data_IF_927475008784
#
_entry.id   IF_927475008784
#
_cell.length_a   1.000
_cell.length_b   1.000
_cell.length_c   1.000
_cell.angle_alpha   90.00
_cell.angle_beta   90.00
_cell.angle_gamma   90.00
#
_symmetry.space_group_name_H-M   'P 1'
#
loop_
_entity.id
_entity.type
_entity.pdbx_description
1 polymer ?
#
# COMPACT_ATOMS: atom_id res chain seq x y z
N UNK A 1 -23.05 17.60 45.63
CA UNK A 1 -21.88 18.11 46.42
C UNK A 1 -20.05 18.15 45.92
N UNK A 2 -19.58 18.86 45.72
CA UNK A 2 -19.65 20.12 46.11
C UNK A 2 -18.81 21.50 45.23
N UNK A 3 -19.55 22.35 44.61
CA UNK A 3 -18.83 23.92 45.02
C UNK A 3 -18.70 24.59 43.88
N UNK A 4 -19.29 25.23 43.64
CA UNK A 4 -18.80 26.15 42.61
C UNK A 4 -18.46 27.74 43.07
N UNK A 5 -17.20 28.56 42.62
CA UNK A 5 -16.81 29.80 42.54
C UNK A 5 -16.72 30.25 41.35
N UNK A 6 -17.43 30.81 41.27
CA UNK A 6 -16.87 31.88 39.93
C UNK A 6 -16.26 33.07 40.61
N UNK A 7 -15.21 33.44 40.00
CA UNK A 7 -14.30 34.72 40.56
C UNK A 7 -13.55 34.95 38.89
N UNK A 8 -14.78 35.91 38.53
CA UNK A 8 -14.53 37.24 36.83
C UNK A 8 -12.96 37.91 37.91
N UNK A 9 -12.00 37.82 37.75
CA UNK A 9 -10.97 39.09 37.25
C UNK A 9 -10.45 39.52 35.90
N UNK A 10 -11.03 39.91 35.01
CA UNK A 10 -9.70 41.13 34.43
C UNK A 10 -8.74 40.42 33.22
N UNK A 11 -9.08 40.50 31.90
CA UNK A 11 -8.19 40.43 31.03
C UNK A 11 -7.07 41.74 31.42
N UNK A 12 -6.17 41.73 31.69
CA UNK A 12 -4.68 42.09 31.61
C UNK A 12 -4.16 41.44 30.30
N UNK A 13 -3.98 42.54 29.38
CA UNK A 13 -2.92 42.37 28.05
C UNK A 13 -1.66 42.68 28.65
N UNK A 14 -1.16 41.99 29.06
CA UNK A 14 0.48 42.10 29.13
C UNK A 14 0.95 41.92 28.38
N UNK A 15 1.76 42.46 27.13
CA UNK A 15 2.90 42.32 25.78
C UNK A 15 3.56 41.55 25.82
N UNK A 16 3.47 40.91 25.07
CA UNK A 16 5.00 40.02 25.28
C UNK A 16 6.09 40.74 23.96
N UNK A 17 6.43 41.17 25.04
CA UNK A 17 7.97 41.70 25.51
C UNK A 17 9.13 41.02 25.22
N UNK A 18 9.52 39.84 24.02
CA UNK A 18 10.81 39.15 24.50
C UNK A 18 11.79 40.50 25.31
N UNK A 19 12.51 39.63 26.05
CA UNK A 19 14.11 40.54 26.77
C UNK A 19 14.50 40.68 25.54
N UNK A 20 15.20 42.14 25.45
CA UNK A 20 16.14 42.84 24.92
C UNK A 20 17.69 41.30 25.42
N UNK A 21 18.10 41.04 24.12
CA UNK A 21 19.53 40.00 24.29
C UNK A 21 20.36 41.60 25.18
N UNK A 22 20.77 40.72 26.38
CA UNK A 22 22.18 41.72 26.47
C UNK A 22 23.24 41.63 25.73
N UNK A 23 23.60 42.59 25.76
CA UNK A 23 24.86 43.20 24.90
C UNK A 23 26.21 42.01 25.01
N UNK A 24 25.97 41.17 25.94
CA UNK A 24 27.07 40.20 26.44
C UNK A 24 27.00 38.71 26.05
N UNK A 25 25.29 38.49 25.45
CA UNK A 25 24.93 37.22 24.97
C UNK A 25 25.51 37.11 23.78
N UNK A 26 26.34 35.68 24.50
CA UNK A 26 27.29 34.81 23.02
C UNK A 26 28.28 35.28 22.79
N UNK A 27 28.74 36.41 23.29
CA UNK A 27 30.22 36.79 23.23
C UNK A 27 31.08 35.89 23.25
N UNK A 28 30.93 34.76 24.47
CA UNK A 28 32.49 33.63 24.83
C UNK A 28 31.83 32.98 23.90
N UNK A 29 30.97 32.26 23.66
CA UNK A 29 30.50 31.36 22.59
C UNK A 29 30.71 31.60 21.09
N UNK A 30 30.94 32.71 20.80
CA UNK A 30 31.73 32.91 19.25
C UNK A 30 32.87 32.42 19.24
N UNK A 31 34.21 33.23 20.47
CA UNK A 31 35.06 32.35 20.57
C UNK A 31 35.03 31.02 20.57
N UNK A 32 34.43 30.17 20.50
CA UNK A 32 34.08 28.73 20.42
C UNK A 32 33.65 28.03 19.22
N UNK A 33 33.26 28.81 18.19
CA UNK A 33 32.87 28.49 17.16
C UNK A 33 33.61 27.67 15.97
N UNK A 34 34.64 27.97 15.68
CA UNK A 34 35.50 27.44 15.17
C UNK A 34 36.39 26.33 15.67
N UNK A 35 35.81 25.94 17.14
CA UNK A 35 36.13 24.32 17.60
C UNK A 35 35.29 23.48 17.71
N UNK A 36 33.60 23.80 17.49
CA UNK A 36 32.38 23.24 17.70
C UNK A 36 32.82 22.36 17.02
N UNK A 37 33.32 22.62 15.61
CA UNK A 37 33.38 20.86 14.68
C UNK A 37 34.08 19.17 15.80
N UNK A 38 34.76 19.64 16.65
CA UNK A 38 35.07 18.29 17.57
C UNK A 38 34.27 17.80 18.34
N UNK A 39 33.04 18.74 18.84
CA UNK A 39 31.63 18.78 19.34
C UNK A 39 31.18 17.95 18.21
N UNK A 40 30.87 18.28 17.39
CA UNK A 40 29.93 17.62 15.90
C UNK A 40 30.68 16.36 15.84
N UNK A 41 31.75 15.47 15.68
CA UNK A 41 32.38 14.99 15.55
C UNK A 41 32.04 14.02 16.42
N UNK A 42 32.10 13.90 17.84
CA UNK A 42 31.83 13.61 19.08
C UNK A 42 29.91 13.30 18.94
N UNK A 43 29.12 13.96 18.69
CA UNK A 43 28.23 13.56 18.41
C UNK A 43 28.03 12.82 17.13
N UNK A 44 28.70 13.09 16.34
CA UNK A 44 28.67 11.61 14.61
C UNK A 44 28.88 10.36 15.32
N UNK A 45 30.01 10.07 16.45
CA UNK A 45 30.37 8.94 16.69
C UNK A 45 29.30 8.33 17.51
N UNK A 46 28.46 8.95 18.48
CA UNK A 46 27.68 8.46 19.64
C UNK A 46 26.55 8.33 19.33
N UNK A 47 26.11 9.22 18.13
CA UNK A 47 24.64 8.44 16.82
C UNK A 47 25.12 7.37 16.08
N UNK A 48 26.35 6.84 15.55
CA UNK A 48 27.08 6.02 15.09
C UNK A 48 26.41 4.85 16.21
N UNK A 49 26.76 5.13 17.49
CA UNK A 49 26.93 4.00 18.28
C UNK A 49 25.60 3.69 18.88
N UNK A 50 24.80 4.44 18.77
CA UNK A 50 23.43 4.27 19.48
C UNK A 50 22.54 3.66 17.86
N UNK A 51 22.65 3.69 16.54
CA UNK A 51 21.85 3.26 15.66
C UNK A 51 22.79 1.66 15.53
N UNK A 52 24.00 1.64 15.96
CA UNK A 52 24.36 0.03 16.08
C UNK A 52 23.95 -0.44 17.05
N UNK A 53 23.93 0.01 18.06
CA UNK A 53 23.19 -0.77 19.32
C UNK A 53 21.47 -0.80 19.10
N UNK A 54 21.01 -0.33 18.25
CA UNK A 54 19.39 -0.31 17.86
C UNK A 54 19.25 -1.88 16.68
N UNK A 55 20.32 -1.74 15.90
CA UNK A 55 20.52 -2.91 15.11
C UNK A 55 20.64 -4.33 15.86
N UNK A 56 21.47 -4.35 16.75
CA UNK A 56 22.13 -5.57 17.66
C UNK A 56 21.17 -5.73 18.64
N UNK A 57 20.29 -4.68 19.55
CA UNK A 57 19.02 -5.03 20.38
C UNK A 57 17.96 -5.73 19.35
N UNK A 58 17.38 -5.49 18.06
CA UNK A 58 16.66 -5.76 16.96
C UNK A 58 17.22 -7.44 16.36
N UNK A 59 18.54 -7.73 16.36
CA UNK A 59 19.65 -9.12 16.01
C UNK A 59 18.87 -10.18 17.42
N UNK A 60 19.03 -9.64 18.46
CA UNK A 60 19.03 -10.38 19.57
C UNK A 60 18.03 -10.66 20.04
N UNK A 61 17.28 -9.77 20.39
CA UNK A 61 15.49 -9.62 21.19
C UNK A 61 13.97 -10.04 19.84
N UNK A 62 14.85 -9.79 18.38
CA UNK A 62 14.14 -9.58 17.84
C UNK A 62 12.90 -8.85 17.47
N UNK A 63 11.97 -8.21 16.72
CA UNK A 63 11.08 -7.34 16.52
C UNK A 63 10.18 -7.38 17.49
N UNK A 64 10.29 -6.16 18.14
CA UNK A 64 8.53 -6.13 19.43
C UNK A 64 7.35 -6.56 18.72
N UNK A 65 6.84 -7.52 19.56
CA UNK A 65 5.69 -7.90 19.29
C UNK A 65 4.90 -7.29 20.14
N UNK A 66 4.15 -6.32 19.24
CA UNK A 66 2.53 -5.63 19.64
C UNK A 66 1.42 -6.72 20.31
N UNK A 67 0.83 -6.82 21.17
CA UNK A 67 -0.53 -6.66 20.57
C UNK A 67 -0.97 -5.80 20.59
N UNK A 68 -2.05 -6.37 19.40
CA UNK A 68 -2.78 -5.83 18.22
C UNK A 68 -3.95 -5.13 19.16
N UNK A 69 -4.10 -3.78 19.29
CA UNK A 69 -5.39 -3.44 19.71
C UNK A 69 -5.79 -1.99 19.05
N UNK A 70 -7.06 -1.68 18.95
CA UNK A 70 -7.67 -0.24 18.07
C UNK A 70 -6.77 0.88 19.03
N UNK A 71 -6.06 0.78 20.03
CA UNK A 71 -5.51 2.13 20.55
C UNK A 71 -4.61 1.54 20.91
N UNK A 72 -3.29 0.30 20.48
CA UNK A 72 -2.24 0.47 20.89
C UNK A 72 -1.32 0.59 19.83
N UNK A 73 -0.18 2.18 20.09
CA UNK A 73 0.41 2.47 19.10
C UNK A 73 1.80 1.32 18.72
N UNK A 74 1.76 0.81 17.62
CA UNK A 74 2.73 -0.02 16.98
C UNK A 74 4.55 0.58 15.93
N UNK A 75 4.62 1.40 17.17
CA UNK A 75 6.41 2.33 16.92
C UNK A 75 6.93 2.09 17.61
N UNK A 76 8.13 1.74 17.37
CA UNK A 76 9.59 0.74 17.77
C UNK A 76 9.51 1.83 18.61
N UNK A 77 10.00 1.63 20.26
CA UNK A 77 10.53 2.54 21.52
C UNK A 77 12.07 2.88 20.56
N UNK A 78 12.49 2.45 20.06
CA UNK A 78 14.31 3.12 19.36
C UNK A 78 14.33 4.43 18.57
N UNK A 79 12.80 5.03 17.85
CA UNK A 79 12.67 5.51 16.99
C UNK A 79 12.39 6.78 18.18
N UNK A 80 11.30 6.66 19.69
CA UNK A 80 11.22 7.53 20.31
C UNK A 80 12.82 8.01 21.15
N UNK A 81 13.47 6.88 21.52
CA UNK A 81 14.51 7.44 21.75
C UNK A 81 15.63 7.94 20.53
N UNK A 82 15.79 7.73 19.44
CA UNK A 82 16.95 8.78 18.40
C UNK A 82 15.70 10.11 18.55
N UNK A 83 14.67 10.10 18.55
CA UNK A 83 14.28 11.76 18.66
C UNK A 83 14.22 12.54 20.01
N UNK A 84 14.49 12.01 21.10
CA UNK A 84 14.94 12.83 22.36
C UNK A 84 16.06 12.79 22.15
N UNK A 85 17.14 11.83 21.72
CA UNK A 85 18.62 12.44 21.61
C UNK A 85 19.13 13.52 20.81
N UNK A 86 18.04 13.72 19.67
CA UNK A 86 18.06 14.84 18.83
C UNK A 86 17.90 15.41 19.47
N UNK A 87 16.54 15.87 19.82
CA UNK A 87 15.75 17.23 21.27
C UNK A 87 16.75 17.08 22.11
N UNK A 88 17.73 16.45 22.69
CA UNK A 88 18.97 17.21 23.82
C UNK A 88 19.85 17.79 23.02
N UNK A 89 20.18 16.90 21.95
CA UNK A 89 21.31 17.59 20.98
C UNK A 89 21.22 19.38 20.69
N UNK A 90 20.15 19.04 19.79
CA UNK A 90 19.41 20.41 19.56
C UNK A 90 19.39 21.68 20.88
N UNK A 91 19.02 21.45 21.71
CA UNK A 91 19.16 22.06 22.77
C UNK A 91 20.02 22.26 23.63
N UNK A 92 21.61 21.60 23.41
CA UNK A 92 23.01 21.89 24.00
C UNK A 92 23.33 22.60 23.03
N UNK A 93 22.86 22.18 21.32
CA UNK A 93 23.96 22.97 20.38
C UNK A 93 23.68 24.42 20.61
N UNK A 94 21.73 24.52 20.68
CA UNK A 94 21.94 25.99 20.76
C UNK A 94 21.87 26.54 21.61
N UNK A 95 22.27 26.69 22.84
CA UNK A 95 22.68 27.21 23.87
C UNK A 95 24.55 27.73 23.39
N UNK A 96 25.25 26.96 22.55
CA UNK A 96 26.32 26.94 21.96
C UNK A 96 26.31 28.24 21.24
N UNK A 97 25.95 27.86 19.78
CA UNK A 97 25.90 28.42 19.14
C UNK A 97 24.60 28.66 18.16
N UNK A 98 23.69 29.91 17.57
CA UNK A 98 22.90 29.74 16.74
C UNK A 98 23.26 29.81 14.68
N UNK A 99 24.52 29.43 14.20
CA UNK A 99 25.61 29.66 13.34
C UNK A 99 25.39 28.72 12.44
N UNK A 100 27.14 28.22 11.86
CA UNK A 100 27.40 27.34 11.19
C UNK A 100 27.62 26.08 11.98
N UNK A 101 28.08 26.18 13.59
CA UNK A 101 27.54 24.42 14.05
C UNK A 101 26.57 24.17 14.69
N UNK A 102 25.27 24.63 14.13
CA UNK A 102 23.52 24.30 13.93
C UNK A 102 23.49 23.59 12.48
N UNK A 103 24.33 23.98 11.44
CA UNK A 103 23.94 23.33 10.53
C UNK A 103 24.55 22.40 10.16
N UNK A 104 25.64 22.24 10.78
CA UNK A 104 26.41 20.88 10.87
C UNK A 104 25.62 19.37 11.76
N UNK A 105 25.00 20.06 12.63
CA UNK A 105 24.39 19.03 13.39
C UNK A 105 23.35 19.00 12.61
N UNK A 106 22.50 19.72 11.40
CA UNK A 106 21.08 19.57 10.84
C UNK A 106 22.08 18.11 9.80
N UNK A 107 23.14 18.39 9.14
CA UNK A 107 23.30 17.57 8.21
C UNK A 107 23.75 16.19 9.12
N UNK A 108 24.32 16.25 10.32
CA UNK A 108 24.36 14.92 11.24
C UNK A 108 23.17 14.38 11.36
N UNK A 109 22.20 14.96 11.76
CA UNK A 109 20.97 14.64 11.89
C UNK A 109 20.35 13.82 10.76
N UNK A 110 20.08 14.76 9.75
CA UNK A 110 19.97 13.94 8.40
C UNK A 110 20.65 12.93 7.96
N UNK A 111 21.70 12.36 8.54
CA UNK A 111 22.60 11.30 8.17
C UNK A 111 22.44 10.45 8.99
N UNK A 112 22.00 10.60 9.95
CA UNK A 112 21.44 9.31 11.22
C UNK A 112 20.21 9.01 10.67
N UNK A 113 18.84 10.03 10.27
CA UNK A 113 17.80 9.47 9.64
C UNK A 113 17.97 8.35 8.49
N UNK A 114 18.94 9.00 7.28
CA UNK A 114 19.24 8.09 6.47
C UNK A 114 19.84 6.29 6.87
N UNK A 115 20.65 6.45 8.14
CA UNK A 115 21.09 5.13 8.55
C UNK A 115 19.95 4.65 9.16
N UNK A 116 18.81 5.13 10.10
CA UNK A 116 17.96 4.32 10.48
C UNK A 116 17.11 3.87 9.78
N UNK A 117 16.68 4.80 8.97
CA UNK A 117 15.76 4.41 7.85
C UNK A 117 16.24 2.97 7.15
N UNK A 118 17.21 3.14 6.53
CA UNK A 118 18.35 1.94 5.97
C UNK A 118 18.45 0.31 6.73
N UNK A 119 19.20 0.64 8.14
CA UNK A 119 19.35 -0.64 9.11
C UNK A 119 18.82 -1.19 9.83
N UNK A 120 17.37 -0.34 10.65
CA UNK A 120 17.11 -0.52 11.29
C UNK A 120 14.91 -0.53 10.51
N UNK A 121 14.69 -0.02 9.77
CA UNK A 121 13.67 -0.59 9.26
C UNK A 121 13.44 -0.91 8.02
N UNK A 122 14.08 -0.38 6.97
CA UNK A 122 13.94 -1.38 5.94
C UNK A 122 15.24 -2.50 5.39
N UNK A 123 16.20 -3.00 6.37
CA UNK A 123 16.60 -4.28 6.40
C UNK A 123 15.48 -5.10 7.34
N UNK A 124 14.76 -4.85 7.94
CA UNK A 124 13.74 -5.48 8.61
C UNK A 124 12.23 -5.85 8.36
N UNK A 125 12.14 -5.15 7.00
CA UNK A 125 11.38 -5.57 5.83
C UNK A 125 11.52 -6.85 5.59
N UNK A 126 9.93 -8.08 5.38
CA UNK A 126 10.66 -9.34 4.58
C UNK A 126 10.54 -8.68 2.92
N UNK A 127 11.59 -9.70 2.07
CA UNK A 127 12.37 -9.24 1.28
C UNK A 127 10.83 -10.21 0.62
N UNK A 128 10.23 -9.11 -0.70
CA UNK A 128 9.80 -9.55 -0.93
C UNK A 128 10.47 -9.43 -2.73
N UNK A 129 10.45 -10.79 -3.02
CA UNK A 129 11.32 -11.10 -4.59
C UNK A 129 10.77 -10.59 -5.77
N UNK A 130 10.00 -9.80 -5.86
CA UNK A 130 9.73 -8.66 -7.18
C UNK A 130 10.46 -8.38 -7.86
N UNK A 131 11.56 -8.83 -8.24
CA UNK A 131 13.17 -8.37 -8.95
C UNK A 131 13.68 -9.74 -9.62
N UNK A 132 13.25 -11.05 -9.14
CA UNK A 132 13.63 -12.59 -10.05
C UNK A 132 12.32 -12.50 -10.98
N UNK A 133 11.52 -12.43 -10.96
CA UNK A 133 10.89 -12.27 -12.32
C UNK A 133 11.24 -12.00 -13.83
N UNK A 134 11.58 -10.94 -13.79
CA UNK A 134 12.37 -10.81 -15.17
C UNK A 134 12.85 -10.73 -15.86
N UNK A 135 13.74 -11.79 -15.12
CA UNK A 135 15.21 -12.08 -15.54
C UNK A 135 15.62 -13.73 -16.20
N UNK A 136 14.71 -14.56 -15.53
CA UNK A 136 14.32 -15.97 -15.66
C UNK A 136 13.89 -16.47 -16.90
N UNK A 137 13.28 -15.63 -18.13
CA UNK A 137 12.99 -16.07 -19.17
C UNK A 137 14.33 -16.13 -20.45
N UNK A 138 15.42 -15.59 -20.01
CA UNK A 138 16.09 -15.77 -20.83
C UNK A 138 17.46 -16.70 -20.65
N UNK A 139 17.33 -17.04 -19.43
CA UNK A 139 18.77 -18.28 -19.05
C UNK A 139 18.22 -19.84 -18.99
N UNK A 140 16.84 -20.29 -18.97
CA UNK A 140 16.29 -21.84 -18.93
C UNK A 140 16.70 -22.10 -20.51
N UNK A 141 16.71 -22.07 -21.41
CA UNK A 141 16.95 -22.37 -22.85
C UNK A 141 18.30 -22.73 -23.13
N UNK A 142 19.07 -22.62 -22.72
CA UNK A 142 20.60 -22.66 -22.90
C UNK A 142 21.19 -24.07 -22.25
N UNK A 143 20.61 -24.47 -20.89
CA UNK A 143 20.77 -25.69 -20.06
C UNK A 143 20.11 -26.92 -20.18
N UNK A 144 19.55 -27.20 -21.49
CA UNK A 144 18.94 -28.46 -21.78
C UNK A 144 19.84 -29.23 -22.49
N UNK A 145 20.94 -29.43 -22.68
CA UNK A 145 21.86 -30.27 -23.30
C UNK A 145 23.54 -30.70 -22.77
N UNK A 146 23.47 -30.72 -21.78
CA UNK A 146 24.51 -31.45 -20.42
C UNK A 146 23.96 -32.93 -20.01
N UNK A 147 24.41 -33.74 -20.32
CA UNK A 147 25.08 -34.65 -19.05
C UNK A 147 25.80 -34.33 -18.04
N UNK A 148 24.89 -34.87 -16.50
CA UNK A 148 25.81 -35.29 -15.39
C UNK A 148 26.43 -33.86 -14.46
N UNK A 149 24.81 -33.08 -14.75
CA UNK A 149 25.25 -32.16 -13.10
C UNK A 149 24.06 -32.68 -11.83
N UNK A 150 24.00 -33.48 -11.00
CA UNK A 150 23.51 -33.78 -10.10
C UNK A 150 22.49 -32.68 -9.41
N UNK A 151 21.23 -33.01 -9.60
CA UNK A 151 19.70 -32.46 -9.53
C UNK A 151 19.77 -31.61 -7.84
N UNK A 152 20.31 -30.61 -8.23
CA UNK A 152 20.56 -29.10 -7.00
C UNK A 152 19.81 -27.93 -7.60
N UNK A 153 18.66 -28.38 -8.30
CA UNK A 153 17.80 -27.45 -8.83
C UNK A 153 16.24 -27.43 -7.29
N UNK A 154 17.00 -27.10 -5.70
CA UNK A 154 15.45 -27.20 -5.43
C UNK A 154 14.42 -26.56 -6.14
N UNK A 155 13.30 -27.50 -6.39
CA UNK A 155 11.99 -27.63 -6.60
C UNK A 155 11.46 -25.96 -6.57
N UNK A 156 11.03 -25.26 -7.21
CA UNK A 156 10.15 -24.07 -6.48
C UNK A 156 9.66 -23.01 -5.64
N UNK A 157 10.91 -22.38 -5.62
CA UNK A 157 10.61 -20.76 -4.50
C UNK A 157 9.07 -20.68 -4.57
N UNK A 158 8.40 -21.28 -3.67
CA UNK A 158 7.56 -21.21 -3.40
C UNK A 158 7.50 -19.54 -2.54
N UNK A 159 6.74 -18.46 -3.20
CA UNK A 159 6.70 -17.46 -2.32
C UNK A 159 6.07 -17.47 -1.13
N UNK A 160 7.44 -17.34 0.05
CA UNK A 160 7.16 -17.76 1.49
C UNK A 160 5.84 -16.68 1.85
N UNK A 161 4.78 -17.75 2.47
CA UNK A 161 3.72 -17.34 2.85
C UNK A 161 3.83 -16.27 4.36
N UNK A 162 3.94 -14.83 4.77
CA UNK A 162 3.93 -13.97 5.64
C UNK A 162 3.04 -14.68 6.82
N UNK A 163 4.74 -15.12 7.81
CA UNK A 163 3.62 -15.86 8.85
C UNK A 163 3.01 -14.50 9.99
N UNK A 164 2.25 -14.17 10.91
CA UNK A 164 1.26 -13.60 11.44
C UNK A 164 2.60 -12.43 12.13
N UNK A 165 3.55 -12.69 12.93
CA UNK A 165 4.87 -11.97 13.34
C UNK A 165 5.24 -11.66 11.97
N UNK A 166 5.59 -12.00 11.17
CA UNK A 166 6.27 -10.90 9.92
C UNK A 166 5.55 -9.85 9.30
N UNK A 167 4.06 -10.17 9.44
CA UNK A 167 2.40 -9.24 9.52
C UNK A 167 2.81 -7.73 10.25
N UNK A 168 2.68 -8.56 11.80
CA UNK A 168 2.67 -7.72 12.77
C UNK A 168 4.12 -6.77 12.50
N UNK A 169 5.18 -7.42 11.76
CA UNK A 169 6.93 -6.45 11.74
C UNK A 169 6.35 -5.91 10.59
N UNK A 170 5.73 -6.26 9.59
CA UNK A 170 5.34 -5.08 8.26
C UNK A 170 5.00 -3.59 8.82
N UNK A 171 3.55 -3.84 9.56
CA UNK A 171 2.91 -3.11 10.26
C UNK A 171 3.49 -2.10 11.13
N UNK A 172 4.63 -2.93 12.10
CA UNK A 172 5.37 -1.70 12.83
C UNK A 172 6.26 -0.83 12.40
N UNK A 173 6.71 -1.42 11.18
CA UNK A 173 7.45 -0.77 10.12
C UNK A 173 6.73 0.51 9.85
N UNK A 174 5.73 0.56 9.16
CA UNK A 174 5.19 1.02 8.70
C UNK A 174 4.28 2.74 10.04
N UNK A 175 4.19 1.86 10.80
CA UNK A 175 3.59 2.48 11.96
C UNK A 175 4.77 3.69 12.84
N UNK A 176 6.07 2.63 12.71
CA UNK A 176 7.13 3.78 13.04
C UNK A 176 8.11 4.76 11.62
N UNK A 177 7.57 4.35 10.58
CA UNK A 177 8.10 5.49 9.72
C UNK A 177 6.88 6.65 9.30
N UNK A 178 5.33 6.04 9.75
CA UNK A 178 4.78 7.31 9.83
C UNK A 178 5.03 8.27 11.36
N UNK A 179 5.10 7.88 12.21
CA UNK A 179 5.78 8.98 13.41
C UNK A 179 7.33 9.54 12.85
N UNK A 180 8.10 8.87 12.48
CA UNK A 180 9.43 9.35 12.40
C UNK A 180 8.94 10.45 11.23
N UNK A 181 8.31 10.88 9.80
CA UNK A 181 7.83 11.37 9.18
C UNK A 181 6.81 12.81 9.88
N UNK A 182 6.22 12.39 10.65
CA UNK A 182 5.78 13.55 11.31
C UNK A 182 6.77 14.23 12.18
N UNK A 183 7.16 13.54 13.03
CA UNK A 183 8.76 14.01 13.87
C UNK A 183 9.90 14.69 13.42
N UNK A 184 10.01 14.36 12.41
CA UNK A 184 11.20 14.93 11.40
C UNK A 184 10.72 16.12 10.81
N UNK A 185 9.47 16.33 11.03
CA UNK A 185 8.69 17.74 10.19
C UNK A 185 8.91 18.65 11.46
N UNK A 186 8.38 18.17 12.69
CA UNK A 186 8.45 18.76 14.24
C UNK A 186 10.13 19.32 14.47
N UNK A 187 10.89 18.72 14.29
CA UNK A 187 12.22 18.86 14.25
C UNK A 187 12.70 19.83 13.54
N UNK A 188 12.17 20.00 12.15
CA UNK A 188 12.93 20.65 11.33
C UNK A 188 12.30 22.45 11.80
N UNK A 189 10.85 22.36 11.97
CA UNK A 189 10.13 23.55 12.40
C UNK A 189 11.43 24.08 13.78
N UNK A 190 11.46 23.15 14.75
CA UNK A 190 12.26 23.49 15.76
C UNK A 190 13.90 23.74 15.73
N UNK A 191 14.25 23.04 14.55
CA UNK A 191 15.60 23.88 14.23
C UNK A 191 15.71 25.19 13.25
N UNK A 192 14.64 25.36 12.52
CA UNK A 192 14.71 26.56 12.17
C UNK A 192 14.06 28.10 12.84
N UNK A 193 13.19 27.71 14.71
CA UNK A 193 13.15 28.62 15.27
C UNK A 193 14.48 29.14 15.99
N UNK A 194 15.34 28.18 15.91
CA UNK A 194 16.33 28.35 16.59
C UNK A 194 18.01 28.78 15.97
N UNK A 195 17.37 28.94 14.53
CA UNK A 195 19.35 29.16 14.15
C UNK A 195 18.55 30.46 13.70
N UNK A 196 20.06 31.14 13.19
CA UNK A 196 20.20 32.40 12.79
C UNK A 196 18.64 32.56 11.04
N UNK A 197 18.39 34.00 11.12
CA UNK A 197 17.22 34.51 10.01
C UNK A 197 18.01 34.14 8.75
N UNK A 198 19.11 34.40 8.55
CA UNK A 198 19.90 34.17 7.66
C UNK A 198 20.11 32.92 7.10
N UNK A 199 20.17 31.76 7.94
CA UNK A 199 20.65 30.09 7.50
C UNK A 199 19.07 29.56 7.28
N UNK A 200 18.23 30.21 8.06
CA UNK A 200 16.91 29.31 7.89
C UNK A 200 16.86 28.32 6.80
N UNK A 201 16.57 29.00 5.84
CA UNK A 201 16.50 28.62 4.23
C UNK A 201 17.73 27.34 3.84
N UNK A 202 18.53 27.02 4.60
CA UNK A 202 19.25 25.95 4.54
C UNK A 202 19.23 24.66 5.07
N UNK A 203 18.18 24.98 5.92
CA UNK A 203 17.25 23.65 6.65
C UNK A 203 16.45 23.17 5.41
N UNK A 204 16.68 22.06 5.56
CA UNK A 204 15.64 20.91 5.13
C UNK A 204 15.22 19.55 5.32
N UNK A 205 14.08 18.74 5.77
CA UNK A 205 14.39 17.25 6.09
C UNK A 205 13.61 16.77 5.06
N UNK A 206 13.24 17.23 3.94
CA UNK A 206 12.53 16.68 2.80
C UNK A 206 12.76 15.61 2.19
N UNK A 207 13.91 15.21 1.56
CA UNK A 207 14.73 14.27 1.23
C UNK A 207 14.71 12.85 1.84
N UNK A 208 14.66 13.64 3.65
CA UNK A 208 14.90 12.36 4.39
C UNK A 208 13.30 12.16 4.79
N UNK A 209 12.25 12.84 5.00
CA UNK A 209 10.74 12.06 5.30
C UNK A 209 10.13 11.83 3.70
N UNK A 210 11.13 11.66 3.09
CA UNK A 210 10.46 11.23 1.59
C UNK A 210 10.75 9.94 1.71
N UNK A 211 12.11 9.48 2.30
CA UNK A 211 12.79 7.82 2.36
C UNK A 211 12.14 7.25 2.75
N UNK A 212 11.47 7.64 4.39
CA UNK A 212 10.18 7.11 5.25
C UNK A 212 8.79 7.12 4.87
N UNK A 213 8.34 8.02 3.76
CA UNK A 213 6.87 8.05 2.97
C UNK A 213 7.47 6.82 2.05
N UNK A 214 8.86 6.44 1.81
CA UNK A 214 8.66 5.68 0.78
C UNK A 214 8.47 3.81 1.40
N UNK A 215 9.34 4.10 2.65
CA UNK A 215 9.17 2.73 3.73
C UNK A 215 7.87 2.65 3.77
N UNK A 216 7.01 3.36 4.00
CA UNK A 216 5.76 2.96 4.13
C UNK A 216 4.81 2.59 3.08
N UNK A 217 5.15 3.51 2.23
CA UNK A 217 4.12 2.74 0.55
C UNK A 217 4.85 1.23 0.45
N UNK A 218 6.07 0.87 0.56
CA UNK A 218 7.02 -0.47 0.44
C UNK A 218 6.03 -1.38 1.49
N UNK A 219 5.74 -0.73 2.51
CA UNK A 219 5.21 -1.89 4.20
C UNK A 219 3.72 -2.00 3.47
N UNK A 220 2.94 -1.16 2.90
CA UNK A 220 1.59 -1.34 2.65
C UNK A 220 1.48 -2.08 1.21
N UNK A 221 2.57 -2.49 0.27
CA UNK A 221 2.85 -2.77 -0.92
C UNK A 221 3.53 -4.86 -0.34
N UNK A 222 4.52 -4.99 0.25
CA UNK A 222 4.03 -6.35 0.86
C UNK A 222 3.05 -7.09 1.73
N UNK A 223 2.61 -5.98 2.53
CA UNK A 223 1.34 -6.79 2.29
C UNK A 223 0.10 -7.18 1.78
N UNK A 224 0.19 -6.60 0.65
CA UNK A 224 -1.35 -6.03 -0.31
C UNK A 224 -0.74 -7.71 -1.16
N UNK A 225 0.81 -7.77 -1.48
CA UNK A 225 1.57 -8.94 -2.15
C UNK A 225 0.94 -10.35 -1.47
N UNK A 226 1.43 -10.40 0.10
CA UNK A 226 1.10 -11.87 0.81
C UNK A 226 -0.54 -12.24 0.79
N UNK A 227 -1.28 -10.88 0.94
CA UNK A 227 -2.69 -11.30 0.75
C UNK A 227 -3.46 -11.57 -0.45
N UNK A 228 -2.51 -10.92 -1.86
CA UNK A 228 -3.33 -11.73 -3.55
C UNK A 228 -2.26 -13.11 -3.39
N UNK A 229 -1.18 -13.29 -2.95
CA UNK A 229 -0.31 -14.55 -2.56
C UNK A 229 -1.30 -15.58 -2.39
N UNK A 230 -1.47 -15.17 -1.08
CA UNK A 230 -2.76 -16.09 -0.25
C UNK A 230 -3.87 -16.80 -1.00
N UNK A 231 -4.57 -15.89 -1.78
CA UNK A 231 -5.83 -15.93 -2.53
C UNK A 231 -5.12 -16.29 -4.20
N UNK A 232 -4.01 -16.49 -4.43
CA UNK A 232 -3.93 -17.26 -5.94
C UNK A 232 -4.13 -18.66 -6.38
N UNK A 233 -3.46 -19.87 -4.99
CA UNK A 233 -3.99 -21.02 -4.92
C UNK A 233 -5.86 -20.99 -5.76
N UNK A 234 -6.36 -20.28 -4.87
CA UNK A 234 -8.05 -20.34 -5.17
C UNK A 234 -8.37 -20.18 -6.43
N UNK A 235 -7.59 -19.28 -6.88
CA UNK A 235 -8.15 -18.62 -8.72
C UNK A 235 -7.39 -19.36 -9.23
N UNK A 236 -5.97 -20.11 -9.06
CA UNK A 236 -5.53 -21.47 -10.04
C UNK A 236 -6.48 -22.09 -9.81
N UNK A 237 -7.25 -23.11 -8.81
CA UNK A 237 -8.35 -23.86 -8.75
C UNK A 237 -9.36 -23.68 -9.33
N UNK A 238 -10.32 -22.45 -9.39
CA UNK A 238 -11.16 -21.50 -10.13
C UNK A 238 -10.81 -21.89 -11.57
N UNK A 239 -9.63 -21.68 -12.77
CA UNK A 239 -8.97 -22.06 -13.64
C UNK A 239 -9.14 -23.45 -14.10
N UNK A 240 -8.85 -24.43 -13.19
CA UNK A 240 -8.78 -25.91 -13.65
C UNK A 240 -10.15 -26.42 -13.49
N UNK A 241 -11.18 -25.92 -12.40
CA UNK A 241 -12.61 -26.71 -12.44
C UNK A 241 -13.14 -26.86 -14.01
N UNK A 242 -13.73 -28.02 -14.19
CA UNK A 242 -14.24 -27.95 -15.34
C UNK A 242 -15.58 -27.31 -15.16
N UNK A 243 -15.89 -26.31 -15.53
CA UNK A 243 -16.92 -25.37 -15.71
C UNK A 243 -18.07 -25.63 -17.14
N UNK A 244 -17.77 -26.99 -18.34
CA UNK A 244 -18.24 -27.48 -18.82
C UNK A 244 -19.05 -28.04 -18.59
N UNK A 245 -19.16 -29.12 -17.69
CA UNK A 245 -19.68 -30.08 -16.83
C UNK A 245 -20.70 -29.99 -15.67
N UNK A 246 -20.80 -28.34 -15.17
CA UNK A 246 -21.72 -28.31 -14.15
C UNK A 246 -23.05 -28.00 -15.09
N UNK A 247 -23.83 -29.08 -14.15
CA UNK A 247 -25.28 -29.38 -14.49
C UNK A 247 -26.56 -28.72 -13.80
N UNK A 248 -26.00 -28.43 -12.63
CA UNK A 248 -27.06 -27.87 -11.53
C UNK A 248 -25.72 -26.75 -10.91
N UNK A 249 -26.73 -25.43 -10.70
CA UNK A 249 -26.25 -24.15 -9.79
C UNK A 249 -26.80 -24.44 -8.53
N UNK A 250 -25.81 -23.92 -7.57
CA UNK A 250 -25.71 -24.46 -6.47
C UNK A 250 -25.24 -23.66 -5.55
N UNK A 251 -24.47 -23.84 -4.56
CA UNK A 251 -24.50 -22.62 -3.51
C UNK A 251 -23.31 -22.39 -3.38
N UNK A 252 -22.20 -21.13 -3.43
CA UNK A 252 -21.16 -20.55 -3.66
C UNK A 252 -19.67 -21.52 -3.73
N UNK A 253 -18.98 -21.56 -5.06
CA UNK A 253 -18.27 -22.35 -5.33
C UNK A 253 -17.24 -22.48 -4.15
N UNK A 254 -16.49 -23.67 -3.88
CA UNK A 254 -15.42 -23.92 -3.08
C UNK A 254 -13.95 -22.74 -2.96
N UNK A 255 -13.62 -22.65 -4.16
CA UNK A 255 -12.88 -21.16 -4.18
C UNK A 255 -13.06 -20.22 -3.88
N UNK A 256 -14.15 -19.59 -3.80
CA UNK A 256 -14.93 -17.99 -3.02
C UNK A 256 -14.42 -18.85 -1.72
N UNK A 257 -15.34 -19.79 -0.96
CA UNK A 257 -15.29 -19.78 0.35
C UNK A 257 -13.35 -19.74 1.03
N UNK A 258 -12.58 -20.40 0.04
CA UNK A 258 -10.95 -20.49 0.25
C UNK A 258 -10.75 -18.54 0.45
N UNK A 259 -10.74 -18.05 -0.92
CA UNK A 259 -10.78 -16.40 -0.90
C UNK A 259 -11.17 -15.78 0.95
N UNK A 260 -12.04 -15.97 0.74
CA UNK A 260 -13.48 -15.14 1.80
C UNK A 260 -12.85 -15.86 3.18
N UNK A 261 -12.25 -17.08 2.96
CA UNK A 261 -11.24 -17.73 4.68
C UNK A 261 -10.03 -16.67 5.19
N UNK A 262 -9.44 -16.96 3.78
CA UNK A 262 -8.21 -15.81 3.69
C UNK A 262 -8.08 -14.49 4.09
N UNK A 263 -9.02 -13.77 3.56
CA UNK A 263 -9.80 -12.31 3.88
C UNK A 263 -10.25 -12.18 5.14
N UNK A 264 -10.93 -12.96 6.00
CA UNK A 264 -10.97 -13.52 7.15
C UNK A 264 -10.15 -13.41 7.86
N UNK A 265 -9.28 -13.96 7.85
CA UNK A 265 -7.84 -14.57 8.66
C UNK A 265 -6.67 -13.34 8.56
N UNK A 266 -6.72 -12.65 7.68
CA UNK A 266 -5.25 -11.71 7.43
C UNK A 266 -5.90 -10.67 7.28
N UNK A 267 -6.96 -9.71 6.98
CA UNK A 267 -7.85 -8.39 6.84
C UNK A 267 -7.47 -7.92 8.29
N UNK A 268 -8.37 -8.60 9.52
CA UNK A 268 -8.00 -8.12 11.12
C UNK A 268 -7.17 -7.71 11.83
N UNK A 269 -5.97 -9.21 11.38
CA UNK A 269 -4.55 -9.02 11.74
C UNK A 269 -4.27 -7.59 11.33
N UNK A 270 -3.99 -6.93 9.91
CA UNK A 270 -3.60 -5.91 9.50
C UNK A 270 -4.45 -4.90 10.30
N UNK A 271 -5.62 -4.87 10.46
CA UNK A 271 -6.47 -3.88 11.09
C UNK A 271 -6.06 -3.54 12.40
N UNK A 272 -5.94 -4.51 13.16
CA UNK A 272 -5.72 -5.03 14.54
C UNK A 272 -3.89 -3.92 14.71
N UNK A 273 -3.50 -3.72 13.76
CA UNK A 273 -1.45 -4.01 13.95
C UNK A 273 -1.62 -2.44 13.21
N UNK A 274 -2.33 -1.65 12.70
CA UNK A 274 -3.04 -0.16 11.80
C UNK A 274 -3.89 0.50 12.55
N UNK A 275 -4.26 0.38 13.63
CA UNK A 275 -5.30 0.89 14.68
C UNK A 275 -5.06 2.35 14.88
N UNK A 276 -3.82 2.94 15.46
CA UNK A 276 -3.48 4.24 15.56
C UNK A 276 -3.28 4.97 13.90
N UNK A 277 -3.01 3.98 12.60
CA UNK A 277 -2.37 4.57 11.49
C UNK A 277 -3.88 4.20 10.27
N UNK A 278 -5.21 4.58 10.94
CA UNK A 278 -5.95 3.90 9.66
C UNK A 278 -6.07 4.22 8.81
N UNK A 279 -5.75 5.25 8.55
CA UNK A 279 -5.54 5.81 6.56
C UNK A 279 -4.80 4.91 6.09
N UNK A 280 -3.65 4.27 6.49
CA UNK A 280 -2.94 3.32 5.79
C UNK A 280 -3.47 2.20 5.71
N UNK A 281 -4.45 1.71 6.86
CA UNK A 281 -5.27 0.45 6.58
C UNK A 281 -6.26 0.52 5.31
N UNK A 282 -6.98 1.43 5.41
CA UNK A 282 -7.91 1.90 4.44
C UNK A 282 -7.21 1.95 3.06
N UNK A 283 -5.58 2.76 3.28
CA UNK A 283 -5.18 2.55 1.24
C UNK A 283 -4.58 0.83 0.68
N UNK A 284 -4.03 0.44 2.31
CA UNK A 284 -4.65 -1.65 1.96
C UNK A 284 -5.43 -1.62 1.96
N UNK A 285 -6.49 -1.66 1.77
CA UNK A 285 -7.88 -2.32 1.31
C UNK A 285 -8.09 -1.71 -0.12
N UNK A 286 -7.67 -0.44 -0.04
CA UNK A 286 -8.42 0.12 -1.74
C UNK A 286 -7.33 -0.36 -3.01
N UNK A 287 -6.17 -0.15 -2.71
CA UNK A 287 -5.22 -0.81 -3.32
C UNK A 287 -5.42 -2.35 -3.64
N UNK A 288 -5.35 -3.19 -2.57
CA UNK A 288 -5.64 -4.84 -2.70
C UNK A 288 -7.22 -4.68 -3.74
N UNK A 289 -7.72 -4.23 -2.97
CA UNK A 289 -9.06 -4.46 -4.21
C UNK A 289 -9.15 -4.35 -5.58
N UNK A 290 -8.65 -2.79 -5.95
CA UNK A 290 -8.39 -2.62 -7.16
C UNK A 290 -7.01 -3.61 -7.96
N UNK A 291 -6.25 -3.81 -7.57
CA UNK A 291 -5.55 -4.94 -8.03
C UNK A 291 -5.87 -6.49 -8.21
N UNK A 292 -6.73 -6.84 -7.01
CA UNK A 292 -7.13 -8.22 -6.59
C UNK A 292 -8.07 -8.35 -8.11
N UNK A 293 -9.56 -7.46 -7.96
CA UNK A 293 -10.51 -7.55 -8.85
C UNK A 293 -9.52 -7.65 -10.60
N UNK A 294 -9.06 -6.97 -10.73
CA UNK A 294 -8.17 -6.89 -12.10
C UNK A 294 -7.36 -8.42 -12.14
N UNK A 295 -6.62 -9.16 -11.02
CA UNK A 295 -6.52 -10.08 -10.96
C UNK A 295 -7.32 -11.28 -11.50
N UNK A 296 -8.67 -11.43 -10.58
CA UNK A 296 -9.82 -12.15 -10.77
C UNK A 296 -10.29 -12.12 -12.05
N UNK A 297 -10.51 -10.54 -12.72
CA UNK A 297 -10.89 -10.75 -14.31
C UNK A 297 -9.96 -11.98 -15.34
N UNK A 298 -8.41 -11.35 -14.91
CA UNK A 298 -7.66 -12.09 -15.73
C UNK A 298 -7.78 -13.79 -15.92
N UNK A 299 -8.26 -13.86 -14.54
CA UNK A 299 -8.34 -15.80 -13.89
C UNK A 299 -10.02 -16.28 -15.12
N UNK A 300 -10.77 -15.24 -14.41
CA UNK A 300 -12.12 -15.22 -14.93
C UNK A 300 -12.05 -15.47 -16.11
N UNK A 301 -11.64 -14.75 -17.53
CA UNK A 301 -11.49 -14.50 -18.77
C UNK A 301 -10.40 -16.30 -19.42
N UNK A 302 -9.72 -17.21 -18.39
CA UNK A 302 -9.21 -18.19 -18.88
C UNK A 302 -10.43 -19.55 -18.36
N UNK A 303 -11.52 -19.28 -17.64
CA UNK A 303 -12.96 -20.19 -17.37
C UNK A 303 -13.78 -20.62 -18.60
N UNK A 304 -13.78 -21.52 -19.22
CA UNK A 304 -14.62 -21.88 -20.21
C UNK A 304 -16.12 -22.67 -19.48
N UNK A 305 -17.02 -22.06 -19.17
CA UNK A 305 -18.19 -22.65 -18.76
C UNK A 305 -18.91 -22.84 -19.87
N UNK A 306 -20.26 -23.70 -19.81
CA UNK A 306 -21.42 -24.08 -20.51
C UNK A 306 -22.81 -22.71 -19.30
N UNK A 307 -23.34 -22.67 -20.29
CA UNK A 307 -24.07 -22.16 -19.67
C UNK A 307 -24.85 -21.70 -18.06
N UNK A 308 -24.97 -23.12 -17.06
CA UNK A 308 -25.00 -23.22 -16.08
C UNK A 308 -23.74 -23.09 -15.52
N UNK A 309 -22.31 -23.21 -16.01
CA UNK A 309 -21.53 -22.95 -15.26
C UNK A 309 -20.92 -21.25 -15.06
N UNK A 310 -21.94 -20.85 -16.52
CA UNK A 310 -21.80 -19.49 -16.34
C UNK A 310 -22.58 -18.61 -15.21
N UNK A 311 -24.09 -19.06 -15.10
CA UNK A 311 -24.58 -19.09 -13.86
C UNK A 311 -24.05 -18.90 -12.77
N UNK A 312 -23.49 -20.14 -12.41
CA UNK A 312 -22.58 -20.55 -10.93
C UNK A 312 -21.65 -19.34 -10.81
N UNK A 313 -20.66 -19.34 -11.99
CA UNK A 313 -19.44 -17.82 -11.84
C UNK A 313 -20.59 -16.61 -11.31
N UNK A 314 -21.26 -16.51 -12.16
CA UNK A 314 -22.37 -14.76 -12.17
C UNK A 314 -22.47 -14.65 -10.31
N UNK A 315 -23.00 -15.84 -9.49
CA UNK A 315 -23.36 -15.78 -8.39
C UNK A 315 -21.88 -15.80 -7.40
N UNK A 316 -21.11 -16.88 -8.16
CA UNK A 316 -19.48 -16.44 -7.18
C UNK A 316 -19.12 -15.45 -7.38
N UNK A 317 -19.07 -14.27 -7.92
CA UNK A 317 -19.02 -13.14 -8.68
C UNK A 317 -19.07 -12.70 -8.07
N UNK A 318 -20.76 -12.12 -7.89
CA UNK A 318 -21.82 -11.85 -6.63
C UNK A 318 -21.49 -11.91 -5.37
N UNK A 319 -21.30 -13.00 -4.57
CA UNK A 319 -20.46 -13.49 -3.50
C UNK A 319 -19.59 -12.74 -3.04
N UNK A 320 -18.22 -13.05 -4.01
CA UNK A 320 -16.89 -12.05 -3.80
C UNK A 320 -17.06 -10.76 -3.35
N UNK A 321 -17.99 -10.05 -4.60
CA UNK A 321 -18.45 -8.51 -4.17
C UNK A 321 -18.62 -8.07 -3.34
N UNK A 322 -19.78 -8.70 -2.44
CA UNK A 322 -20.56 -8.41 -0.94
C UNK A 322 -19.27 -8.85 -0.08
N UNK A 323 -18.74 -9.70 0.07
CA UNK A 323 -17.68 -9.85 0.66
C UNK A 323 -16.43 -8.84 0.51
N UNK A 324 -16.09 -8.59 -0.56
CA UNK A 324 -14.87 -7.44 -1.04
C UNK A 324 -15.44 -5.69 -0.72
N UNK A 325 -16.88 -5.25 -0.74
CA UNK A 325 -17.44 -4.52 0.03
C UNK A 325 -17.44 -4.04 1.65
N UNK A 326 -17.33 -5.23 2.32
CA UNK A 326 -16.96 -5.06 3.58
C UNK A 326 -16.00 -5.54 4.21
N UNK A 327 -14.88 -5.54 2.96
CA UNK A 327 -13.22 -5.75 3.50
C UNK A 327 -13.00 -5.03 4.58
N UNK A 328 -12.91 -3.81 4.51
CA UNK A 328 -12.51 -3.08 5.75
C UNK A 328 -13.11 -3.29 7.00
N UNK A 329 -14.23 -3.48 6.71
CA UNK A 329 -15.18 -3.63 8.22
C UNK A 329 -15.78 -5.38 8.48
N UNK A 330 -14.95 -6.35 7.80
CA UNK A 330 -14.91 -8.04 8.15
C UNK A 330 -14.51 -8.18 9.12
N UNK A 331 -15.46 -8.98 9.89
CA UNK A 331 -15.38 -9.44 11.61
C UNK A 331 -15.00 -7.76 12.52
N UNK A 332 -15.86 -6.73 11.72
CA UNK A 332 -15.86 -6.53 13.38
C UNK A 332 -17.48 -6.38 13.72
N UNK A 333 -17.39 -6.17 14.75
CA UNK A 333 -18.84 -6.18 15.70
C UNK A 333 -19.76 -4.99 15.41
N UNK A 334 -19.03 -3.76 15.32
CA UNK A 334 -20.12 -2.51 15.14
C UNK A 334 -19.46 -2.45 13.55
N UNK A 335 -20.77 -2.21 12.78
CA UNK A 335 -21.19 -2.02 11.55
C UNK A 335 -20.25 -0.70 11.33
N UNK A 336 -19.19 -0.59 10.77
CA UNK A 336 -18.56 0.62 10.02
C UNK A 336 -18.98 0.66 8.75
N UNK A 337 -19.41 1.98 8.28
CA UNK A 337 -19.20 1.78 6.93
C UNK A 337 -18.25 2.22 6.08
N UNK A 338 -17.69 1.24 4.95
CA UNK A 338 -16.28 1.63 4.52
C UNK A 338 -16.58 3.20 3.63
N UNK A 339 -15.42 3.61 3.23
CA UNK A 339 -15.03 4.64 2.77
C UNK A 339 -15.65 4.90 1.00
N UNK A 340 -16.45 6.08 0.66
CA UNK A 340 -16.97 5.71 -0.56
C UNK A 340 -16.14 5.54 -1.95
N UNK A 341 -15.10 6.36 -1.44
CA UNK A 341 -13.95 6.50 -2.69
C UNK A 341 -13.65 4.51 -3.01
N UNK A 342 -13.42 3.79 -1.76
CA UNK A 342 -13.10 2.37 -1.65
C UNK A 342 -14.28 1.93 -2.28
N UNK A 343 -15.77 1.90 -1.79
CA UNK A 343 -17.01 1.64 -2.51
C UNK A 343 -16.61 1.54 -3.80
N UNK A 344 -16.70 2.96 -4.26
CA UNK A 344 -17.03 3.32 -5.65
C UNK A 344 -16.19 2.03 -6.59
N UNK A 345 -14.97 1.94 -5.97
CA UNK A 345 -13.74 0.97 -6.91
C UNK A 345 -14.24 -0.26 -7.11
N UNK A 346 -14.67 -1.05 -5.78
CA UNK A 346 -15.02 -2.21 -6.05
C UNK A 346 -16.78 -2.66 -6.60
N UNK A 347 -17.63 -1.39 -6.56
CA UNK A 347 -18.34 -1.63 -7.58
C UNK A 347 -18.23 -1.65 -8.74
N UNK A 348 -17.60 -0.58 -9.09
CA UNK A 348 -16.76 -0.45 -10.43
C UNK A 348 -16.43 -1.66 -11.05
N UNK A 349 -15.36 -2.42 -10.17
CA UNK A 349 -14.16 -3.06 -11.19
C UNK A 349 -15.31 -4.89 -11.08
N UNK A 350 -16.18 -4.85 -9.58
CA UNK A 350 -16.70 -5.99 -9.54
C UNK A 350 -18.16 -5.96 -10.68
N UNK A 351 -18.65 -4.93 -10.98
CA UNK A 351 -19.73 -4.56 -11.90
C UNK A 351 -19.31 -5.21 -13.06
N UNK A 352 -17.72 -5.03 -13.53
CA UNK A 352 -17.35 -5.43 -15.30
C UNK A 352 -16.86 -6.38 -15.25
N UNK A 353 -17.03 -7.26 -14.22
CA UNK A 353 -17.14 -9.09 -14.00
C UNK A 353 -18.35 -9.71 -14.44
N UNK A 354 -19.00 -8.98 -13.33
CA UNK A 354 -20.57 -9.40 -13.10
C UNK A 354 -21.51 -8.90 -15.08
N UNK A 355 -21.22 -8.14 -15.85
CA UNK A 355 -20.84 -8.02 -17.01
C UNK A 355 -20.78 -8.73 -18.24
N UNK A 356 -19.12 -8.77 -18.09
CA UNK A 356 -18.22 -9.89 -18.84
C UNK A 356 -19.48 -10.95 -18.96
N UNK A 357 -19.88 -11.55 -17.51
CA UNK A 357 -20.34 -12.92 -17.32
C UNK A 357 -21.69 -12.99 -17.84
N UNK A 358 -22.50 -11.76 -17.92
CA UNK A 358 -23.36 -11.48 -18.86
C UNK A 358 -23.62 -11.69 -19.93
N UNK A 359 -22.51 -11.39 -21.00
CA UNK A 359 -22.68 -11.42 -21.86
C UNK A 359 -22.50 -12.44 -22.49
N UNK A 360 -21.49 -13.60 -21.85
CA UNK A 360 -21.17 -14.61 -21.85
C UNK A 360 -22.75 -15.50 -21.96
N UNK A 361 -23.79 -15.11 -21.13
CA UNK A 361 -24.87 -15.75 -20.52
C UNK A 361 -25.76 -14.82 -22.07
N UNK A 362 -25.31 -13.73 -23.05
CA UNK A 362 -26.48 -13.77 -24.26
C UNK A 362 -26.53 -14.98 -25.11
N UNK A 363 -27.30 -15.54 -25.54
CA UNK A 363 -27.32 -16.04 -27.08
C UNK A 363 -27.03 -15.29 -28.60
N UNK A 364 -26.32 -16.20 -28.81
CA UNK A 364 -25.27 -15.83 -30.01
C UNK A 364 -26.19 -15.88 -31.20
N UNK A 365 -27.14 -16.26 -31.38
CA UNK A 365 -28.02 -16.96 -32.22
C UNK A 365 -28.26 -16.07 -33.58
N UNK A 366 -28.16 -14.83 -33.33
CA UNK A 366 -28.22 -13.56 -34.05
C UNK A 366 -26.55 -12.36 -33.56
N UNK A 367 -25.40 -12.73 -34.82
CA UNK A 367 -24.28 -11.72 -34.31
C UNK A 367 -24.33 -10.56 -34.50
N UNK A 368 -25.17 -10.01 -34.55
CA UNK A 368 -25.41 -8.38 -34.49
C UNK A 368 -26.46 -8.00 -33.21
N UNK A 369 -27.20 -8.98 -32.78
CA UNK A 369 -28.42 -8.77 -31.44
C UNK A 369 -26.77 -8.82 -30.25
N UNK A 370 -26.14 -10.04 -30.86
CA UNK A 370 -25.26 -10.69 -29.62
C UNK A 370 -24.13 -9.29 -29.37
N UNK A 371 -23.22 -8.65 -30.75
CA UNK A 371 -22.91 -7.61 -30.18
C UNK A 371 -23.29 -6.00 -30.06
N UNK A 372 -24.81 -5.81 -30.34
CA UNK A 372 -24.88 -4.96 -29.63
C UNK A 372 -25.10 -4.76 -28.16
N UNK A 373 -25.33 -6.36 -27.67
CA UNK A 373 -25.79 -6.37 -26.19
C UNK A 373 -24.11 -6.50 -25.33
N UNK A 374 -23.26 -7.02 -26.12
CA UNK A 374 -22.16 -6.92 -25.88
C UNK A 374 -21.69 -4.77 -25.58
N UNK A 375 -21.95 -4.45 -26.51
CA UNK A 375 -21.55 -3.03 -26.53
C UNK A 375 -22.80 -2.23 -25.36
N UNK A 376 -23.83 -2.61 -24.91
CA UNK A 376 -24.49 -1.95 -23.83
C UNK A 376 -24.06 -2.33 -22.85
N UNK A 377 -23.72 -3.86 -22.37
CA UNK A 377 -23.32 -4.12 -21.42
C UNK A 377 -21.82 -3.70 -20.97
N UNK A 378 -21.58 -3.48 -22.05
CA UNK A 378 -20.24 -3.25 -21.77
C UNK A 378 -19.37 -1.46 -21.61
N UNK A 379 -20.61 -0.68 -21.56
CA UNK A 379 -20.48 0.86 -21.42
C UNK A 379 -20.18 1.11 -22.87
N UNK A 380 -20.53 0.42 -23.57
CA UNK A 380 -20.18 0.84 -25.34
C UNK A 380 -18.37 1.03 -25.45
N UNK A 381 -18.05 0.20 -24.44
CA UNK A 381 -16.35 -0.52 -25.05
C UNK A 381 -16.20 -1.17 -25.98
N UNK A 382 -15.72 -0.68 -27.03
CA UNK A 382 -15.24 -1.22 -28.21
C UNK A 382 -13.88 -2.63 -28.16
N UNK A 383 -13.27 -1.74 -27.28
CA UNK A 383 -11.71 -2.54 -26.58
C UNK A 383 -12.00 -4.34 -27.61
N UNK A 384 -11.41 -4.68 -28.41
CA UNK A 384 -11.78 -5.73 -29.37
C UNK A 384 -10.76 -6.81 -28.77
N UNK A 385 -9.62 -6.22 -28.08
CA UNK A 385 -9.27 -7.84 -26.91
C UNK A 385 -9.61 -7.57 -25.52
N UNK A 386 -10.63 -7.25 -24.87
CA UNK A 386 -12.05 -8.31 -24.10
C UNK A 386 -12.59 -8.46 -24.67
N UNK A 387 -13.21 -8.42 -25.99
CA UNK A 387 -14.47 -9.22 -26.44
C UNK A 387 -13.57 -10.58 -26.66
N UNK A 388 -12.77 -10.70 -27.85
CA UNK A 388 -12.02 -11.44 -27.97
C UNK A 388 -11.95 -12.49 -26.86
N UNK A 389 -11.65 -11.84 -25.67
CA UNK A 389 -11.47 -12.71 -24.10
C UNK A 389 -12.94 -13.62 -24.08
N UNK A 390 -14.22 -12.53 -24.31
CA UNK A 390 -15.22 -13.24 -23.74
C UNK A 390 -15.88 -14.03 -25.15
N UNK A 391 -15.65 -13.73 -26.00
CA UNK A 391 -15.82 -15.06 -26.90
C UNK A 391 -14.65 -16.38 -26.87
N UNK A 392 -13.89 -16.04 -26.71
CA UNK A 392 -12.99 -17.63 -25.88
C UNK A 392 -13.34 -18.32 -24.67
N UNK A 393 -14.12 -17.36 -23.82
CA UNK A 393 -14.67 -17.75 -22.29
C UNK A 393 -15.70 -18.55 -23.33
N UNK A 394 -16.34 -18.40 -24.20
CA UNK A 394 -18.02 -18.72 -24.64
C UNK A 394 -18.02 -20.10 -25.21
N UNK A 395 -16.95 -20.01 -25.92
CA UNK A 395 -16.35 -21.40 -26.56
C UNK A 395 -16.70 -21.21 -28.38
N UNK A 396 -16.82 -20.04 -28.60
CA UNK A 396 -16.96 -19.45 -30.33
C UNK A 396 -15.53 -19.81 -31.02
N UNK A 397 -15.94 -20.11 -32.20
CA UNK A 397 -14.80 -20.92 -33.36
C UNK A 397 -14.57 -19.69 -33.47
N UNK A 398 -13.04 -19.76 -33.38
CA UNK A 398 -12.13 -18.52 -34.59
C UNK A 398 -12.52 -18.33 -35.51
N UNK A 399 -13.22 -18.60 -36.68
CA UNK A 399 -13.40 -17.82 -37.91
C UNK A 399 -14.77 -17.41 -37.50
N UNK A 400 -15.73 -17.55 -36.74
CA UNK A 400 -16.63 -16.88 -36.22
C UNK A 400 -16.34 -15.48 -35.67
N UNK A 401 -15.74 -15.64 -34.63
CA UNK A 401 -14.69 -15.15 -34.17
C UNK A 401 -14.57 -13.34 -34.69
N UNK A 402 -13.84 -14.36 -35.67
CA UNK A 402 -13.77 -12.78 -36.78
C UNK A 402 -14.76 -12.16 -37.32
N UNK A 403 -14.98 -12.67 -37.48
CA UNK A 403 -16.97 -12.08 -38.08
C UNK A 403 -17.81 -10.93 -37.48
N UNK A 404 -17.56 -11.82 -35.96
CA UNK A 404 -18.13 -10.70 -34.89
C UNK A 404 -17.16 -9.82 -34.24
N UNK A 405 -15.70 -10.08 -34.48
CA UNK A 405 -15.19 -8.71 -34.31
C UNK A 405 -14.81 -7.49 -35.62
N UNK A 406 -15.06 -8.36 -36.44
CA UNK A 406 -15.38 -6.92 -37.61
C UNK A 406 -16.61 -6.20 -37.89
N UNK A 407 -17.79 -6.76 -36.85
CA UNK A 407 -19.13 -6.64 -36.96
C UNK A 407 -19.44 -5.43 -35.51
N UNK A 408 -18.51 -5.98 -34.66
CA UNK A 408 -18.20 -4.91 -33.71
C UNK A 408 -17.48 -3.67 -33.87
N UNK A 409 -16.60 -3.57 -34.90
CA UNK A 409 -15.82 -2.65 -35.03
C UNK A 409 -16.75 -1.15 -35.94
N UNK A 410 -18.04 -2.13 -36.69
CA UNK A 410 -18.40 -1.17 -37.54
C UNK A 410 -20.09 -0.75 -36.85
N UNK A 411 -20.30 -1.13 -35.68
CA UNK A 411 -21.04 -1.21 -34.83
C UNK A 411 -20.66 0.02 -33.56
N UNK A 412 -19.66 -0.03 -33.19
CA UNK A 412 -19.01 0.54 -32.52
C UNK A 412 -18.52 2.17 -32.78
N UNK A 413 -17.98 1.47 -34.25
CA UNK A 413 -17.57 2.95 -35.42
C UNK A 413 -19.35 3.68 -35.71
N UNK A 414 -20.40 2.96 -35.58
CA UNK A 414 -21.97 3.42 -36.10
C UNK A 414 -21.97 4.67 -34.46
N UNK A 415 -21.98 3.83 -33.45
CA UNK A 415 -22.52 4.24 -31.82
C UNK A 415 -21.50 5.85 -31.80
N UNK A 416 -19.71 5.93 -31.89
CA UNK A 416 -19.11 7.02 -32.02
C UNK A 416 -19.66 8.47 -33.07
N UNK A 417 -19.97 8.10 -34.30
CA UNK A 417 -20.91 8.72 -35.00
C UNK A 417 -21.73 9.15 -34.82
N UNK A 418 -22.98 8.94 -34.26
CA UNK A 418 -24.02 8.66 -33.69
C UNK A 418 -23.31 10.13 -32.70
N UNK A 419 -23.01 9.99 -31.73
CA UNK A 419 -22.33 10.79 -30.63
C UNK A 419 -21.58 12.27 -31.34
N UNK A 420 -21.06 11.87 -32.57
CA UNK A 420 -20.20 13.11 -33.15
C UNK A 420 -21.04 14.50 -33.49
N UNK A 421 -22.43 13.74 -34.18
CA UNK A 421 -23.28 14.92 -35.21
C UNK A 421 -23.88 15.52 -34.07
N UNK A 422 -23.02 16.21 -33.75
CA UNK A 422 -23.87 17.96 -33.24
C UNK A 422 -25.01 18.40 -33.52
N UNK A 423 -25.92 18.51 -33.31
CA UNK A 423 -27.32 18.91 -33.09
C UNK A 423 -27.04 20.32 -34.39
N UNK A 424 -27.42 19.79 -35.60
CA UNK A 424 -27.58 20.25 -37.10
C UNK A 424 -29.11 20.43 -37.26
N UNK A 425 -30.33 20.53 -36.23
CA UNK A 425 -31.79 21.21 -36.34
C UNK A 425 -32.20 22.10 -35.15
N UNK A 426 -31.34 23.08 -35.58
CA UNK A 426 -32.79 24.29 -35.60
C UNK A 426 -32.65 25.58 -36.63
#
# INVERSE_FOLDING_TARGET
KIASTNGTEDLNLTTNLRPKSSPFQGIISQCFEDHLDIYIAELDRSLGDQIQKFVDELKKDGYPVFEGGEDTSNVLPTSADLFVYFRNCLVQCSKLSTGQPLLLLVQTFQKYLREYASRVLTANLPKTNTAATSLVGTATIFIQNLPNIPSMLKEGETIAKLNEPEICRSCSVLCTAEYCVETIQQLEDKMKEKIAKSLVDKISFESERNIYKAIIAESIQILIQDLENACEPALTAMTRLSWQTIETVGDQSLYVTSIVNHLKRIVPVIRNHLGSSRKYFIQFCTTFVDSFIKKFINHLHRCKPNMIGAEQLLLDTHSLKTVLLDLPSINLTVSRKPPQNFTKIVLKNMTRAEMILKVVLTPNDSARKFVKNYLQLMNNDGDIGTFQKVLDMKGIRRPEQAQLIELLKREHAAIIASHQQPTQQQ
#
